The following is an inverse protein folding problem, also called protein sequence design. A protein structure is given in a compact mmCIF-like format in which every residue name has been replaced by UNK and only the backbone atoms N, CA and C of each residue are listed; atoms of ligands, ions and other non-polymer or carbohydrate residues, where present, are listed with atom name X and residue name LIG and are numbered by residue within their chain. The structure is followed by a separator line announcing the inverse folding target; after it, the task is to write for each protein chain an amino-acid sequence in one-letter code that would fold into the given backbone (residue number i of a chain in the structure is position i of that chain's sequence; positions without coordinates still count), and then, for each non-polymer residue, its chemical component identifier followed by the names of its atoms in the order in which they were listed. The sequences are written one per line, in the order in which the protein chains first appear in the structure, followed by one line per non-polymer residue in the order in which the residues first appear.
data_IF_682176655371
#
_entry.id   IF_682176655371
#
_cell.length_a   1.000
_cell.length_b   1.000
_cell.length_c   1.000
_cell.angle_alpha   90.00
_cell.angle_beta   90.00
_cell.angle_gamma   90.00
#
_symmetry.space_group_name_H-M   'P 1'
#
loop_
_entity.id
_entity.type
_entity.pdbx_description
1 polymer ?
#
# COMPACT_ATOMS: atom_id res chain seq x y z
N UNK A 1 36.26 -10.60 -22.29
CA UNK A 1 35.69 -10.66 -20.40
C UNK A 1 35.71 -9.55 -19.97
N UNK A 2 34.04 -9.31 -19.57
CA UNK A 2 34.26 -8.31 -18.83
C UNK A 2 34.87 -8.22 -17.38
N UNK A 3 35.67 -6.95 -17.14
CA UNK A 3 36.16 -6.96 -15.89
C UNK A 3 35.35 -6.37 -15.04
N UNK A 4 35.70 -7.27 -14.06
CA UNK A 4 34.63 -6.92 -12.61
C UNK A 4 34.81 -5.25 -12.43
N UNK A 5 35.89 -3.95 -12.20
CA UNK A 5 35.48 -3.07 -12.00
C UNK A 5 34.08 -3.14 -13.05
N UNK A 6 34.21 -2.47 -14.44
CA UNK A 6 32.96 -2.42 -15.41
C UNK A 6 31.85 -2.73 -14.88
N UNK A 7 32.03 -4.01 -14.62
CA UNK A 7 30.51 -4.76 -13.95
C UNK A 7 30.11 -4.07 -12.91
N UNK A 8 31.08 -3.71 -11.80
CA UNK A 8 30.15 -2.78 -10.72
C UNK A 8 29.69 -1.50 -10.72
N UNK A 9 30.57 -0.38 -11.51
CA UNK A 9 30.14 0.67 -12.10
C UNK A 9 28.71 0.64 -13.02
N UNK A 10 28.76 -0.47 -13.77
CA UNK A 10 27.21 -0.62 -14.65
C UNK A 10 25.94 -0.83 -13.53
N UNK A 11 26.59 -1.78 -12.58
CA UNK A 11 25.60 -2.05 -11.65
C UNK A 11 24.83 -1.26 -10.59
N UNK A 12 26.24 -0.27 -10.22
CA UNK A 12 26.01 0.90 -9.76
C UNK A 12 24.89 2.24 -10.41
N UNK A 13 25.23 2.43 -11.13
CA UNK A 13 24.73 3.04 -12.37
C UNK A 13 22.94 2.77 -12.48
N UNK A 14 22.93 0.98 -12.76
CA UNK A 14 21.10 0.61 -12.94
C UNK A 14 20.66 1.00 -11.48
N UNK A 15 21.26 0.02 -10.00
CA UNK A 15 20.91 0.42 -9.03
C UNK A 15 20.07 2.02 -8.55
N UNK A 16 21.38 3.02 -8.97
CA UNK A 16 21.16 4.38 -8.53
C UNK A 16 19.73 5.04 -9.10
N UNK A 17 19.90 4.58 -10.66
CA UNK A 17 18.69 5.03 -11.51
C UNK A 17 17.37 4.27 -11.00
N UNK A 18 17.28 3.28 -10.69
CA UNK A 18 16.44 2.27 -9.98
C UNK A 18 16.08 2.86 -8.69
N UNK A 19 16.77 3.11 -8.10
CA UNK A 19 16.52 3.92 -6.64
C UNK A 19 16.18 5.28 -6.65
N UNK A 20 16.49 6.43 -7.59
CA UNK A 20 15.84 7.56 -8.38
C UNK A 20 14.36 7.50 -8.53
N UNK A 21 14.25 6.69 -9.20
CA UNK A 21 12.77 6.59 -10.16
C UNK A 21 12.24 5.98 -8.83
N UNK A 22 12.18 5.11 -8.03
CA UNK A 22 11.73 4.96 -6.92
C UNK A 22 11.52 5.71 -5.65
N UNK A 23 12.27 6.63 -5.60
CA UNK A 23 12.29 7.45 -4.07
C UNK A 23 11.61 8.98 -5.08
N UNK A 24 11.57 9.23 -6.59
CA UNK A 24 11.15 10.55 -7.02
C UNK A 24 9.23 9.72 -6.82
N UNK A 25 9.23 8.37 -7.45
CA UNK A 25 7.74 8.24 -7.44
C UNK A 25 6.79 7.99 -5.76
N UNK A 26 8.21 7.59 -5.04
CA UNK A 26 7.68 7.64 -3.51
C UNK A 26 7.65 8.87 -2.90
N UNK A 27 8.41 10.38 -2.97
CA UNK A 27 8.11 11.44 -3.38
C UNK A 27 6.92 12.02 -3.85
N UNK A 28 6.58 12.20 -4.81
CA UNK A 28 5.65 12.29 -5.27
C UNK A 28 4.33 11.94 -4.98
N UNK A 29 3.93 10.49 -4.36
CA UNK A 29 3.03 10.17 -3.71
C UNK A 29 3.48 9.53 -1.87
N UNK A 30 2.83 10.44 -1.40
CA UNK A 30 3.33 10.26 0.62
C UNK A 30 3.46 8.37 0.34
N UNK A 31 5.12 8.33 1.14
CA UNK A 31 5.01 7.05 1.80
C UNK A 31 4.35 6.73 2.88
N UNK A 32 3.59 5.71 2.97
CA UNK A 32 2.80 4.92 3.61
C UNK A 32 4.58 4.07 4.59
N UNK A 33 4.01 3.73 5.88
CA UNK A 33 4.99 3.34 7.00
C UNK A 33 6.04 2.38 6.31
N UNK A 34 5.37 1.55 4.93
CA UNK A 34 5.94 0.39 4.15
C UNK A 34 6.44 1.31 3.08
N UNK A 35 6.68 2.30 2.67
CA UNK A 35 6.75 2.57 1.77
C UNK A 35 8.43 3.46 1.96
N UNK A 36 8.46 4.21 3.21
CA UNK A 36 10.02 4.37 4.34
C UNK A 36 10.64 3.17 4.58
N UNK A 37 10.55 2.20 4.91
CA UNK A 37 11.50 1.16 5.38
C UNK A 37 11.72 0.97 3.49
N UNK A 38 11.01 0.50 2.15
CA UNK A 38 11.68 0.57 1.62
C UNK A 38 12.31 1.90 0.43
N UNK A 39 12.24 3.04 0.77
CA UNK A 39 12.95 3.77 0.38
C UNK A 39 14.55 3.82 1.06
N UNK A 40 14.43 3.51 2.37
CA UNK A 40 15.72 3.46 3.36
C UNK A 40 16.59 2.18 2.55
N UNK A 41 15.60 0.79 2.26
CA UNK A 41 16.36 0.15 1.95
C UNK A 41 17.37 0.00 0.47
N UNK A 42 16.24 0.58 -0.16
CA UNK A 42 16.77 1.68 -1.54
C UNK A 42 18.38 2.13 -1.71
N UNK A 43 18.17 2.89 -0.62
CA UNK A 43 19.48 3.90 0.15
C UNK A 43 20.38 2.94 0.27
N UNK A 44 19.99 2.02 1.12
CA UNK A 44 21.25 1.11 1.42
C UNK A 44 21.65 -0.06 0.12
N UNK A 45 20.87 -0.23 -0.81
CA UNK A 45 21.22 -0.92 -1.98
C UNK A 45 22.14 0.26 -2.96
N UNK A 46 22.33 1.35 -2.62
CA UNK A 46 22.95 2.51 -3.24
C UNK A 46 24.52 2.52 -2.57
N UNK A 47 23.74 2.38 -1.54
CA UNK A 47 25.87 2.65 -0.40
C UNK A 47 26.10 1.66 -0.85
N UNK A 48 25.78 0.49 -0.77
CA UNK A 48 26.37 -1.15 -0.92
C UNK A 48 26.76 -1.36 -2.46
N UNK A 49 26.36 -0.44 -3.45
CA UNK A 49 26.94 -0.78 -4.80
C UNK A 49 28.08 0.36 -4.89
N UNK A 50 27.88 1.68 -4.56
CA UNK A 50 29.20 2.67 -3.95
C UNK A 50 30.24 1.98 -3.18
N UNK A 51 30.00 0.96 -1.87
CA UNK A 51 31.22 0.67 -1.43
C UNK A 51 32.02 -0.35 -2.16
N UNK A 52 31.16 -1.36 -2.96
CA UNK A 52 31.71 -2.17 -3.60
C UNK A 52 32.53 -1.85 -5.34
N UNK A 53 31.91 -0.59 -5.99
CA UNK A 53 33.09 0.35 -6.87
C UNK A 53 34.25 0.63 -6.19
N UNK A 54 34.31 1.57 -4.75
CA UNK A 54 35.67 1.39 -4.26
C UNK A 54 36.70 0.43 -4.01
N UNK A 55 36.03 -0.98 -3.35
CA UNK A 55 36.71 -1.88 -3.55
C UNK A 55 37.18 -2.42 -4.64
N UNK A 56 36.53 -2.39 -5.73
CA UNK A 56 36.96 -2.69 -6.72
C UNK A 56 38.29 -1.66 -7.80
N UNK A 57 37.97 -0.78 -7.54
CA UNK A 57 38.71 0.38 -7.47
C UNK A 57 40.24 -0.06 -7.28
N UNK A 58 40.12 0.20 -5.56
CA UNK A 58 41.16 -0.03 -4.18
C UNK A 58 41.03 -1.13 -2.95
N UNK A 59 41.18 -2.44 -4.17
CA UNK A 59 40.73 -3.57 -3.27
C UNK A 59 41.84 -3.88 -2.12
N UNK A 60 42.34 -3.67 -1.66
CA UNK A 60 43.21 -3.06 0.12
C UNK A 60 42.10 -2.69 0.68
N UNK A 61 41.31 -1.88 0.55
CA UNK A 61 40.24 -0.96 1.40
C UNK A 61 39.26 -2.28 2.01
N UNK A 62 39.48 -2.91 3.28
CA UNK A 62 38.54 -3.91 4.11
C UNK A 62 37.39 -3.25 4.56
N UNK A 63 38.03 -1.79 5.01
CA UNK A 63 36.57 -0.81 5.29
C UNK A 63 35.37 -0.89 4.35
N UNK A 64 35.76 -0.80 3.42
CA UNK A 64 34.77 -0.57 1.81
C UNK A 64 34.01 -1.94 2.00
N UNK A 65 34.45 -3.20 1.60
CA UNK A 65 34.10 -4.28 2.18
C UNK A 65 32.69 -4.79 3.42
N UNK A 66 33.37 -4.31 4.58
CA UNK A 66 32.88 -4.13 5.39
C UNK A 66 31.41 -3.40 5.71
N UNK A 67 31.67 -2.26 5.36
CA UNK A 67 30.47 -1.05 5.18
C UNK A 67 29.39 -1.94 3.93
N UNK A 68 30.13 -2.50 2.81
CA UNK A 68 29.07 -2.87 1.51
C UNK A 68 28.50 -4.18 2.12
N UNK A 69 29.05 -4.91 2.84
CA UNK A 69 28.53 -6.49 3.32
C UNK A 69 27.20 -5.63 4.30
N UNK A 70 27.41 -4.71 5.39
CA UNK A 70 26.32 -4.55 6.36
C UNK A 70 25.35 -3.22 5.44
N UNK A 71 25.51 -2.25 4.69
CA UNK A 71 24.77 -1.94 4.01
C UNK A 71 23.57 -3.37 3.26
N UNK A 72 24.25 -3.91 2.69
CA UNK A 72 23.75 -5.32 1.68
C UNK A 72 22.86 -5.73 2.60
N UNK A 73 22.88 -5.94 4.33
CA UNK A 73 22.35 -7.12 4.88
C UNK A 73 21.14 -5.99 5.68
N UNK A 74 21.43 -4.98 5.81
CA UNK A 74 20.76 -3.78 6.53
C UNK A 74 19.54 -3.70 5.34
N UNK A 75 19.97 -3.08 3.91
CA UNK A 75 18.92 -2.85 2.77
C UNK A 75 18.10 -3.82 2.65
N UNK A 76 18.81 -5.41 2.65
CA UNK A 76 17.57 -6.75 2.40
C UNK A 76 16.50 -6.28 3.46
N UNK A 77 17.07 -6.46 4.29
CA UNK A 77 16.32 -6.56 6.03
C UNK A 77 15.10 -5.33 5.75
N UNK A 78 15.50 -4.27 5.31
CA UNK A 78 14.60 -3.29 5.36
C UNK A 78 13.57 -3.11 4.36
N UNK A 79 13.77 -4.57 3.38
CA UNK A 79 12.74 -4.62 1.90
C UNK A 79 11.97 -5.53 2.84
N UNK A 80 12.54 -6.48 3.91
CA UNK A 80 11.70 -7.45 4.36
C UNK A 80 10.57 -6.59 5.42
N UNK A 81 11.04 -5.68 6.54
CA UNK A 81 10.33 -4.87 6.94
C UNK A 81 9.04 -3.86 6.28
N UNK A 82 9.50 -3.19 5.44
CA UNK A 82 8.40 -2.41 4.55
C UNK A 82 7.27 -3.77 3.79
N UNK A 83 7.66 -4.93 3.87
CA UNK A 83 6.91 -6.25 3.54
C UNK A 83 5.82 -6.59 4.89
N UNK A 84 6.19 -6.35 6.20
CA UNK A 84 5.71 -6.34 7.51
C UNK A 84 4.56 -5.47 7.57
N UNK A 85 5.50 -4.17 7.31
CA UNK A 85 4.68 -3.34 7.74
C UNK A 85 3.29 -2.54 7.13
N UNK A 86 3.88 -3.35 5.47
CA UNK A 86 2.76 -3.53 4.45
C UNK A 86 1.11 -4.13 4.86
N UNK A 87 1.83 -5.54 5.57
CA UNK A 87 1.08 -6.67 6.09
C UNK A 87 0.30 -5.82 7.36
N UNK A 88 0.62 -4.74 7.82
CA UNK A 88 0.43 -4.38 9.00
C UNK A 88 0.56 -4.89 10.46
N UNK A 89 1.81 -5.82 10.67
CA UNK A 89 2.28 -6.91 11.27
C UNK A 89 3.18 -5.69 12.21
N UNK A 90 3.51 -6.27 13.48
CA UNK A 90 4.36 -5.39 14.29
C UNK A 90 5.91 -5.13 13.74
N UNK A 91 6.38 -4.22 13.49
CA UNK A 91 8.11 -4.09 12.89
C UNK A 91 8.90 -4.30 14.33
N UNK A 92 8.92 -3.80 15.34
CA UNK A 92 9.74 -3.54 16.61
C UNK A 92 10.92 -4.70 16.40
N UNK A 93 10.27 -6.09 16.68
CA UNK A 93 11.01 -7.65 16.74
C UNK A 93 11.94 -7.60 15.54
N UNK A 94 11.30 -7.64 14.98
CA UNK A 94 12.14 -7.68 13.58
C UNK A 94 12.69 -6.72 13.23
N UNK A 95 12.73 -5.75 13.66
CA UNK A 95 13.66 -4.44 13.18
C UNK A 95 15.13 -4.46 13.76
N UNK A 96 14.73 -4.80 15.23
CA UNK A 96 15.93 -4.83 16.09
C UNK A 96 16.65 -6.48 15.66
N UNK A 97 15.94 -7.24 14.99
CA UNK A 97 16.92 -8.59 14.54
C UNK A 97 17.78 -8.22 13.30
N UNK A 98 16.92 -7.40 12.30
CA UNK A 98 18.07 -6.50 10.70
C UNK A 98 19.01 -5.93 11.81
N UNK A 99 18.95 -5.27 12.53
CA UNK A 99 19.68 -3.93 13.15
C UNK A 99 20.89 -5.54 13.67
N UNK A 100 20.56 -6.55 14.44
CA UNK A 100 21.36 -7.64 14.99
C UNK A 100 22.23 -7.91 13.69
N UNK A 101 21.59 -8.39 13.05
CA UNK A 101 21.90 -9.16 11.80
C UNK A 101 23.03 -8.19 10.91
N UNK A 102 23.05 -7.17 10.81
CA UNK A 102 23.77 -5.93 11.06
C UNK A 102 25.15 -5.85 11.21
N UNK A 103 24.97 -5.37 12.77
CA UNK A 103 25.81 -5.61 13.32
C UNK A 103 26.72 -7.25 13.30
N UNK A 104 26.47 -8.33 13.07
CA UNK A 104 26.90 -9.70 12.99
C UNK A 104 27.65 -9.66 11.96
N UNK A 105 26.92 -9.05 10.70
CA UNK A 105 27.86 -9.03 9.65
C UNK A 105 29.26 -8.19 9.14
N UNK A 106 28.95 -6.55 10.07
CA UNK A 106 30.13 -5.90 10.41
C UNK A 106 31.43 -6.63 11.41
N UNK A 107 30.88 -7.16 12.32
CA UNK A 107 31.39 -8.31 12.92
C UNK A 107 32.42 -8.77 12.60
N UNK A 108 31.85 -9.75 11.43
CA UNK A 108 32.66 -11.04 10.99
C UNK A 108 33.44 -10.55 10.03
N UNK A 109 32.92 -9.88 8.89
CA UNK A 109 33.70 -9.22 8.05
C UNK A 109 34.85 -8.63 8.93
N UNK A 110 35.42 -7.66 10.11
CA UNK A 110 36.19 -7.28 11.07
C UNK A 110 37.03 -8.44 11.82
N UNK A 111 36.53 -9.12 12.03
CA UNK A 111 37.23 -10.12 13.05
C UNK A 111 38.07 -10.39 11.40
N UNK A 112 37.48 -11.30 10.68
CA UNK A 112 37.75 -12.18 9.50
C UNK A 112 38.77 -11.06 9.35
N UNK A 113 38.97 -10.06 8.89
CA UNK A 113 40.11 -9.10 7.89
C UNK A 113 41.50 -8.85 8.91
N UNK A 114 40.55 -8.92 10.58
CA UNK A 114 41.92 -9.53 11.34
C UNK A 114 42.68 -10.07 11.28
N UNK A 115 42.35 -11.23 10.95
CA UNK A 115 42.49 -12.38 11.22
C UNK A 115 43.49 -13.05 10.26
N UNK A 116 43.57 -11.81 8.82
CA UNK A 116 44.37 -11.80 7.62
C UNK A 116 44.02 -12.72 6.53
N UNK A 117 41.93 -12.51 6.60
CA UNK A 117 41.20 -12.83 5.42
C UNK A 117 41.58 -12.49 4.51
N UNK A 118 40.42 -12.67 3.29
CA UNK A 118 40.50 -12.00 1.73
C UNK A 118 39.40 -11.11 1.48
N UNK A 119 39.31 -10.98 0.27
CA UNK A 119 38.14 -10.06 -0.06
C UNK A 119 36.91 -10.53 -0.14
N UNK A 120 36.77 -12.02 0.25
CA UNK A 120 35.54 -12.79 0.88
C UNK A 120 35.33 -12.93 2.70
N UNK A 121 36.11 -11.89 3.09
CA UNK A 121 36.01 -11.73 4.89
C UNK A 121 34.11 -11.71 4.93
N UNK A 122 33.64 -12.48 5.92
CA UNK A 122 32.56 -12.35 6.63
C UNK A 122 31.20 -12.37 5.69
N UNK A 123 31.54 -12.96 4.27
CA UNK A 123 30.95 -13.43 3.26
C UNK A 123 29.64 -14.42 3.51
N UNK A 124 30.55 -15.32 4.26
CA UNK A 124 29.18 -16.58 4.61
C UNK A 124 27.74 -16.12 5.75
N UNK A 125 28.49 -15.35 6.61
CA UNK A 125 27.09 -14.40 7.60
C UNK A 125 26.35 -13.66 6.87
N UNK A 126 26.79 -12.79 5.46
CA UNK A 126 26.19 -12.19 4.77
C UNK A 126 25.64 -12.58 4.10
N UNK A 127 26.26 -13.62 3.25
CA UNK A 127 25.28 -14.83 2.08
C UNK A 127 23.68 -15.67 3.11
N UNK A 128 24.29 -16.40 4.37
CA UNK A 128 23.10 -16.70 5.11
C UNK A 128 22.04 -15.26 5.38
N UNK A 129 22.57 -13.94 6.01
CA UNK A 129 21.25 -13.21 6.72
C UNK A 129 21.01 -12.92 5.25
N UNK A 130 21.32 -12.47 4.15
CA UNK A 130 20.33 -12.39 2.63
C UNK A 130 19.37 -13.14 2.08
N UNK A 131 19.88 -14.62 2.04
CA UNK A 131 19.16 -15.36 1.91
C UNK A 131 17.52 -15.28 2.99
N UNK A 132 18.18 -14.98 4.28
CA UNK A 132 16.61 -15.19 5.31
C UNK A 132 15.90 -14.09 4.99
N UNK A 133 16.78 -13.07 4.91
CA UNK A 133 15.74 -11.72 4.85
C UNK A 133 15.14 -11.88 3.72
N UNK A 134 15.69 -12.14 2.82
CA UNK A 134 15.12 -12.19 1.71
C UNK A 134 13.93 -13.31 1.48
N UNK A 135 13.92 -14.48 2.28
CA UNK A 135 13.24 -15.67 2.23
C UNK A 135 11.83 -15.14 2.82
N UNK A 136 12.27 -14.21 4.33
CA UNK A 136 11.50 -13.82 5.01
C UNK A 136 10.49 -12.64 4.27
N UNK A 137 11.36 -11.91 3.27
CA UNK A 137 10.01 -10.57 2.63
C UNK A 137 9.39 -11.65 1.67
N UNK A 138 9.73 -12.66 0.66
CA UNK A 138 8.85 -13.43 -0.47
C UNK A 138 8.13 -14.08 1.04
N UNK A 139 8.15 -14.75 1.58
CA UNK A 139 6.55 -15.47 2.48
C UNK A 139 5.44 -14.19 2.59
N UNK A 140 6.84 -13.02 3.08
CA UNK A 140 5.21 -12.21 3.63
C UNK A 140 4.66 -11.14 2.12
N UNK A 141 5.14 -11.18 0.90
CA UNK A 141 4.60 -11.17 -0.55
C UNK A 141 3.70 -12.19 -1.04
N UNK A 142 3.60 -13.45 -0.59
CA UNK A 142 2.73 -14.28 -0.19
C UNK A 142 1.52 -14.39 0.66
N UNK A 143 1.64 -13.44 1.57
CA UNK A 143 0.58 -13.82 2.92
C UNK A 143 0.46 -12.37 3.18
N UNK A 144 -1.13 -11.93 3.95
CA UNK A 144 -2.02 -10.75 4.42
C UNK A 144 -2.07 -10.02 3.18
N UNK A 145 -1.73 -8.48 3.53
CA UNK A 145 -2.40 -7.89 2.57
C UNK A 145 -2.04 -7.77 0.92
N UNK A 146 -0.13 -8.16 1.00
CA UNK A 146 0.08 -8.20 -0.38
C UNK A 146 -0.59 -9.34 -1.19
N UNK A 147 -0.57 -10.85 -0.42
CA UNK A 147 -0.58 -11.76 -0.95
C UNK A 147 -1.75 -11.91 -1.37
N UNK A 148 -2.67 -10.81 -1.07
CA UNK A 148 -4.15 -10.72 -1.60
C UNK A 148 -4.10 -10.16 -3.37
N UNK A 149 -2.94 -9.22 -3.56
CA UNK A 149 -2.79 -8.65 -4.50
C UNK A 149 -2.09 -9.19 -5.77
N UNK A 150 -3.09 -9.84 -6.51
CA UNK A 150 -2.17 -10.27 -7.92
C UNK A 150 -0.76 -9.61 -8.49
N UNK A 151 -0.75 -8.34 -8.04
CA UNK A 151 0.48 -7.62 -7.92
C UNK A 151 1.77 -7.87 -7.46
N UNK A 152 1.50 -8.24 -6.38
CA UNK A 152 2.82 -8.85 -5.53
C UNK A 152 3.33 -9.93 -5.83
N UNK A 153 2.97 -10.64 -6.29
CA UNK A 153 3.75 -11.75 -7.16
C UNK A 153 4.94 -11.84 -7.88
N UNK A 154 5.15 -10.69 -8.74
CA UNK A 154 6.53 -10.53 -8.95
C UNK A 154 7.27 -10.20 -8.10
N UNK A 155 6.96 -9.34 -7.24
CA UNK A 155 7.88 -8.90 -6.04
C UNK A 155 8.48 -10.09 -5.13
N UNK A 156 7.22 -10.89 -4.75
CA UNK A 156 7.60 -11.98 -3.99
C UNK A 156 8.41 -13.27 -4.78
N UNK A 157 8.58 -13.45 -6.04
CA UNK A 157 9.27 -14.08 -7.09
C UNK A 157 11.05 -13.11 -6.76
N UNK A 158 11.05 -12.22 -7.01
CA UNK A 158 12.24 -11.27 -6.98
C UNK A 158 13.33 -11.79 -5.39
N UNK A 159 12.12 -11.87 -4.60
CA UNK A 159 12.92 -11.79 -3.15
C UNK A 159 12.90 -13.42 -3.36
N UNK A 160 12.11 -14.79 -3.63
CA UNK A 160 12.49 -15.85 -3.60
C UNK A 160 14.17 -16.37 -4.22
N UNK A 161 13.85 -15.52 -5.42
CA UNK A 161 15.26 -16.03 -6.71
C UNK A 161 16.16 -15.54 -5.53
N UNK A 162 16.37 -14.11 -5.11
CA UNK A 162 17.27 -13.51 -4.47
C UNK A 162 17.76 -14.85 -3.14
N UNK A 163 16.54 -15.07 -2.70
CA UNK A 163 16.89 -15.54 -1.27
C UNK A 163 17.84 -17.36 -1.63
N UNK A 164 17.27 -17.76 -3.04
CA UNK A 164 17.37 -19.27 -3.44
C UNK A 164 19.09 -18.97 -3.78
N UNK A 165 19.20 -17.92 -4.54
CA UNK A 165 20.70 -17.75 -5.23
C UNK A 165 21.81 -17.28 -3.73
N UNK A 166 21.50 -16.88 -2.52
CA UNK A 166 22.21 -16.56 -1.76
C UNK A 166 22.56 -17.79 -0.69
N UNK A 167 20.99 -18.76 -0.59
CA UNK A 167 21.40 -19.83 -0.23
C UNK A 167 22.36 -20.81 -0.98
N UNK A 168 22.17 -20.89 -2.44
CA UNK A 168 23.32 -21.50 -3.00
C UNK A 168 24.80 -21.13 -2.85
N UNK A 169 24.76 -19.72 -2.62
CA UNK A 169 26.48 -19.57 -2.59
C UNK A 169 26.95 -19.76 -1.65
N UNK A 170 26.34 -20.09 -0.13
CA UNK A 170 26.23 -20.59 1.42
C UNK A 170 26.67 -22.12 1.10
N UNK A 171 25.79 -22.96 0.47
CA UNK A 171 25.98 -24.25 -0.26
C UNK A 171 27.47 -24.79 -0.75
N UNK A 172 27.71 -23.83 -1.87
CA UNK A 172 28.53 -23.51 -2.89
C UNK A 172 30.08 -23.42 -2.00
N UNK A 173 29.97 -22.31 -1.25
CA UNK A 173 31.22 -22.11 -0.26
C UNK A 173 31.43 -23.11 0.65
N UNK A 174 30.33 -23.49 1.11
CA UNK A 174 30.87 -24.67 2.01
C UNK A 174 31.36 -26.13 1.67
N UNK A 175 30.96 -26.21 0.60
CA UNK A 175 31.26 -28.01 0.11
C UNK A 175 32.43 -27.72 -1.33
N UNK A 176 32.83 -26.43 -1.93
CA UNK A 176 33.80 -26.36 -2.84
C UNK A 176 34.37 -25.19 -2.38
N UNK A 177 34.43 -24.11 -1.42
CA UNK A 177 35.24 -22.88 -0.82
C UNK A 177 35.07 -22.29 -2.49
N UNK A 178 35.81 -21.04 -2.28
CA UNK A 178 36.13 -19.85 -2.94
C UNK A 178 36.99 -19.72 -3.96
N UNK A 179 36.35 -21.28 -5.17
CA UNK A 179 37.18 -21.67 -5.85
C UNK A 179 36.70 -21.38 -7.59
N UNK A 180 36.71 -22.07 -8.73
CA UNK A 180 36.73 -21.61 -9.78
C UNK A 180 34.83 -22.15 -10.14
N UNK A 181 34.91 -23.04 -9.48
CA UNK A 181 33.01 -23.08 -9.53
C UNK A 181 32.15 -21.94 -8.52
N UNK A 182 32.77 -21.61 -7.66
CA UNK A 182 32.18 -20.36 -6.49
C UNK A 182 32.44 -19.08 -7.88
N UNK A 183 33.67 -18.70 -8.50
CA UNK A 183 33.90 -17.54 -9.36
C UNK A 183 32.75 -17.41 -10.97
N UNK A 184 32.73 -18.91 -11.17
CA UNK A 184 32.11 -19.20 -12.46
C UNK A 184 30.52 -18.70 -12.46
N UNK A 185 29.71 -19.68 -10.89
CA UNK A 185 28.38 -19.61 -11.09
C UNK A 185 27.65 -18.73 -9.95
N UNK A 186 28.64 -18.43 -9.01
CA UNK A 186 28.01 -17.36 -7.86
C UNK A 186 29.13 -16.53 -7.18
N UNK A 187 29.69 -16.14 -8.26
CA UNK A 187 30.82 -14.84 -7.78
C UNK A 187 30.50 -13.99 -7.71
N UNK A 188 31.32 -12.57 -7.53
CA UNK A 188 30.71 -10.84 -7.57
C UNK A 188 30.27 -10.89 -9.16
N UNK A 189 30.76 -11.22 -10.25
CA UNK A 189 30.13 -11.20 -11.85
C UNK A 189 28.61 -11.58 -11.80
N UNK A 190 28.46 -12.63 -11.57
CA UNK A 190 26.79 -13.34 -11.84
C UNK A 190 25.96 -12.51 -10.68
N UNK A 191 26.68 -12.40 -9.51
CA UNK A 191 25.66 -11.59 -8.22
C UNK A 191 25.42 -10.05 -8.74
N UNK A 192 26.04 -9.66 -9.46
CA UNK A 192 25.80 -7.94 -9.91
C UNK A 192 25.10 -8.14 -11.54
N UNK A 193 25.44 -9.32 -12.12
CA UNK A 193 23.91 -9.22 -13.55
C UNK A 193 22.59 -9.60 -12.81
N UNK A 194 22.51 -10.53 -11.74
CA UNK A 194 21.32 -10.72 -11.06
C UNK A 194 21.32 -9.60 -10.32
N UNK A 195 21.59 -8.54 -9.46
CA UNK A 195 21.38 -7.50 -8.82
C UNK A 195 20.61 -6.81 -10.10
N UNK A 196 21.36 -6.50 -10.88
CA UNK A 196 20.88 -5.48 -12.41
C UNK A 196 19.32 -6.14 -12.60
N UNK A 197 19.18 -7.40 -12.74
CA UNK A 197 17.81 -8.10 -13.24
C UNK A 197 16.74 -7.85 -12.01
N UNK A 198 16.93 -7.87 -11.11
CA UNK A 198 16.14 -7.88 -10.23
C UNK A 198 15.91 -7.16 -9.74
N UNK A 199 16.80 -5.49 -9.57
CA UNK A 199 16.53 -4.33 -9.08
C UNK A 199 15.27 -3.83 -10.41
N UNK A 200 15.30 -4.04 -11.71
CA UNK A 200 14.47 -3.40 -12.40
C UNK A 200 13.34 -4.33 -12.37
N UNK A 201 13.04 -5.68 -11.96
CA UNK A 201 11.69 -5.98 -12.13
C UNK A 201 11.56 -5.92 -10.87
N UNK A 202 12.00 -5.75 -9.74
CA UNK A 202 11.34 -4.69 -8.53
C UNK A 202 10.73 -3.38 -8.89
N UNK A 203 11.69 -2.71 -9.24
CA UNK A 203 11.08 -1.57 -10.16
C UNK A 203 9.96 -1.42 -10.70
N UNK A 204 10.09 -1.89 -11.90
CA UNK A 204 8.83 -2.29 -12.39
C UNK A 204 7.71 -2.97 -11.79
N UNK A 205 8.18 -3.64 -11.03
CA UNK A 205 6.86 -4.22 -10.38
C UNK A 205 6.60 -3.15 -9.46
N UNK A 206 6.89 -2.61 -8.73
CA UNK A 206 6.65 -1.54 -7.81
C UNK A 206 5.81 -0.11 -8.36
N UNK A 207 6.04 -0.34 -9.42
CA UNK A 207 5.53 0.82 -10.02
C UNK A 207 4.35 0.43 -11.02
N UNK A 208 3.92 -0.67 -11.34
CA UNK A 208 3.02 -1.77 -11.71
C UNK A 208 1.66 -1.87 -10.51
N UNK A 209 2.36 -1.96 -9.28
CA UNK A 209 1.54 -2.15 -8.09
C UNK A 209 1.20 -1.17 -7.54
N UNK A 210 1.85 0.20 -8.11
CA UNK A 210 1.15 1.39 -7.75
C UNK A 210 0.11 2.10 -8.55
N UNK A 211 0.63 1.64 -10.32
CA UNK A 211 -0.87 2.18 -11.03
C UNK A 211 -1.36 1.73 -10.95
N UNK A 212 -1.34 -0.04 -10.93
CA UNK A 212 -3.06 -0.47 -10.52
C UNK A 212 -3.56 0.27 -9.32
N UNK A 213 -2.97 0.93 -8.53
CA UNK A 213 -3.92 1.09 -7.22
C UNK A 213 -4.37 2.58 -7.61
N UNK A 214 -3.86 3.38 -8.46
CA UNK A 214 -4.03 4.97 -9.25
C UNK A 214 -5.53 4.75 -9.99
N UNK A 215 -6.01 3.37 -10.57
CA UNK A 215 -6.98 3.11 -11.39
C UNK A 215 -7.69 2.64 -10.46
N UNK A 216 -7.53 2.00 -9.26
CA UNK A 216 -8.07 1.23 -8.63
C UNK A 216 -8.77 2.10 -7.00
N UNK A 217 -9.11 3.07 -7.44
CA UNK A 217 -10.51 3.68 -6.22
C UNK A 217 -11.31 3.30 -6.57
N UNK A 218 -11.54 2.52 -7.78
CA UNK A 218 -12.82 2.11 -8.17
C UNK A 218 -12.80 0.25 -8.74
N UNK A 219 -13.13 -0.49 -8.35
CA UNK A 219 -13.43 -2.03 -8.67
C UNK A 219 -11.74 -2.79 -8.42
N UNK A 220 -11.56 -3.77 -8.16
CA UNK A 220 -12.62 -4.81 -8.03
C UNK A 220 -12.56 -5.82 -7.00
N UNK A 221 -13.53 -5.75 -5.93
CA UNK A 221 -13.74 -7.22 -5.41
C UNK A 221 -14.44 -8.27 -6.78
N UNK A 222 -13.86 -9.64 -6.62
CA UNK A 222 -14.06 -10.48 -7.67
C UNK A 222 -15.38 -10.92 -7.08
N UNK A 223 -16.55 -11.10 -7.18
CA UNK A 223 -17.72 -11.74 -7.08
C UNK A 223 -18.98 -11.02 -5.90
N UNK A 224 -19.93 -10.70 -5.98
CA UNK A 224 -21.14 -10.34 -5.15
C UNK A 224 -21.09 -11.43 -4.43
N UNK A 225 -20.92 -11.97 -3.84
CA UNK A 225 -21.15 -12.88 -2.53
C UNK A 225 -20.76 -12.63 -1.04
N UNK A 226 -21.28 -11.77 -0.64
CA UNK A 226 -21.40 -11.91 1.39
C UNK A 226 -19.98 -10.59 1.49
N UNK A 227 -21.03 -9.21 1.53
CA UNK A 227 -20.22 -8.33 2.10
C UNK A 227 -21.38 -8.71 3.59
N UNK A 228 -20.44 -8.88 4.44
CA UNK A 228 -21.21 -8.95 5.92
C UNK A 228 -21.94 -7.88 6.32
N UNK A 229 -22.83 -7.87 7.47
CA UNK A 229 -23.34 -6.65 7.89
C UNK A 229 -22.64 -5.56 8.43
N UNK A 230 -22.81 -4.56 7.74
CA UNK A 230 -21.98 -2.95 8.03
C UNK A 230 -20.81 -2.86 7.03
N UNK A 231 -20.75 -3.76 6.19
CA UNK A 231 -19.21 -3.60 5.42
C UNK A 231 -20.01 -2.31 3.65
N UNK A 232 -19.34 -1.42 3.72
CA UNK A 232 -19.95 -0.90 2.37
C UNK A 232 -19.60 -1.05 1.08
N UNK A 233 -20.62 -1.56 0.15
CA UNK A 233 -20.46 -2.24 -0.84
C UNK A 233 -19.54 -1.61 -2.31
N UNK A 234 -19.23 -1.95 -3.50
CA UNK A 234 -18.60 -1.36 -4.06
C UNK A 234 -20.16 -0.63 -5.37
N UNK A 235 -19.26 -0.17 -5.85
CA UNK A 235 -20.21 1.06 -6.56
C UNK A 235 -21.01 0.30 -7.58
N UNK A 236 -20.78 -0.77 -8.37
CA UNK A 236 -21.55 -1.51 -9.38
C UNK A 236 -22.60 -2.68 -8.07
N UNK A 237 -22.23 -2.97 -7.48
CA UNK A 237 -22.65 -3.46 -6.01
C UNK A 237 -24.25 -2.69 -5.12
N UNK A 238 -23.93 -1.54 -5.02
CA UNK A 238 -24.60 -0.42 -4.28
C UNK A 238 -25.87 -0.35 -5.52
N UNK A 239 -25.66 0.03 -6.95
CA UNK A 239 -26.55 0.30 -8.48
C UNK A 239 -27.47 -1.07 -8.14
N UNK A 240 -26.80 -2.80 -8.12
CA UNK A 240 -27.52 -3.68 -7.87
C UNK A 240 -28.79 -3.76 -6.95
N UNK A 241 -27.76 -3.20 -5.65
CA UNK A 241 -28.95 -3.43 -4.91
C UNK A 241 -30.07 -2.18 -4.42
N UNK A 242 -29.59 -0.89 -5.31
CA UNK A 242 -30.90 0.15 -5.33
C UNK A 242 -31.51 -0.47 -6.52
N UNK A 243 -31.62 -0.96 -7.51
CA UNK A 243 -32.10 -1.84 -8.73
C UNK A 243 -33.41 -2.63 -7.76
N UNK A 244 -32.67 -3.48 -7.22
CA UNK A 244 -33.10 -4.48 -6.79
C UNK A 244 -34.42 -4.29 -5.56
N UNK A 245 -34.06 -3.09 -4.97
CA UNK A 245 -34.85 -2.63 -3.84
C UNK A 245 -36.18 -1.64 -4.70
N UNK A 246 -35.86 -0.99 -5.13
CA UNK A 246 -36.47 -0.02 -5.94
C UNK A 246 -37.53 -1.18 -6.79
N UNK A 247 -37.26 -1.94 -7.65
CA UNK A 247 -38.15 -3.13 -8.04
C UNK A 247 -39.31 -4.01 -7.11
N UNK A 248 -38.92 -4.07 -5.80
CA UNK A 248 -39.30 -4.60 -4.78
C UNK A 248 -40.67 -3.82 -4.14
N UNK A 249 -40.00 -2.11 -3.65
CA UNK A 249 -41.08 -1.02 -3.46
C UNK A 249 -41.97 -0.65 -4.25
N UNK A 250 -41.33 -0.80 -5.87
CA UNK A 250 -42.63 -0.10 -6.67
C UNK A 250 -43.75 -1.83 -6.81
N UNK A 251 -43.18 -2.91 -6.75
CA UNK A 251 -44.49 -4.19 -6.44
C UNK A 251 -45.20 -4.09 -5.14
N UNK A 252 -44.37 -3.76 -3.93
CA UNK A 252 -45.40 -3.63 -3.05
C UNK A 252 -45.83 -1.55 -2.94
N UNK A 253 -45.82 -1.15 -3.34
CA UNK A 253 -45.85 0.17 -3.84
C UNK A 253 -45.77 0.79 -1.99
N UNK A 254 -44.12 0.44 -1.58
CA UNK A 254 -43.34 1.32 -0.30
C UNK A 254 -42.70 2.45 -1.06
N UNK A 255 -42.67 3.21 -0.07
CA UNK A 255 -41.90 4.34 -0.27
C UNK A 255 -40.66 4.26 0.02
N UNK A 256 -39.25 4.04 -1.36
CA UNK A 256 -38.28 3.91 -0.83
C UNK A 256 -37.13 5.38 -1.20
N UNK A 257 -36.41 5.61 -0.50
CA UNK A 257 -35.70 6.47 -0.27
C UNK A 257 -33.74 5.97 -1.00
N UNK A 258 -33.49 6.71 -1.89
CA UNK A 258 -31.66 7.10 -1.38
C UNK A 258 -31.26 8.01 -1.34
N UNK A 259 -30.40 7.67 -0.18
CA UNK A 259 -29.69 9.14 0.22
C UNK A 259 -28.03 9.21 -0.19
N UNK A 260 -27.82 10.39 -0.60
CA UNK A 260 -25.99 10.36 -0.73
C UNK A 260 -25.30 11.44 0.20
N UNK A 261 -24.38 10.81 0.73
CA UNK A 261 -23.73 11.95 1.48
C UNK A 261 -22.68 12.27 1.01
N UNK A 262 -21.81 13.54 0.29
CA UNK A 262 -21.39 13.68 0.27
C UNK A 262 -20.20 14.54 1.54
N UNK A 263 -18.61 14.41 1.44
CA UNK A 263 -17.85 15.15 2.17
C UNK A 263 -17.19 15.51 1.23
N UNK A 264 -17.51 17.38 1.01
CA UNK A 264 -16.41 17.98 0.33
C UNK A 264 -15.15 18.40 0.94
N UNK A 265 -14.51 18.84 0.17
CA UNK A 265 -12.63 19.57 0.57
C UNK A 265 -11.85 18.71 1.26
N UNK A 266 -12.31 17.12 1.20
CA UNK A 266 -10.97 16.23 1.72
C UNK A 266 -9.66 16.34 1.24
N UNK A 267 -9.81 16.29 -0.46
CA UNK A 267 -8.49 16.84 -0.53
C UNK A 267 -8.09 18.19 -0.20
N UNK A 268 -8.61 19.11 0.34
CA UNK A 268 -8.21 20.42 1.19
C UNK A 268 -7.35 20.05 2.87
N UNK A 269 -8.55 19.15 3.23
CA UNK A 269 -8.34 19.11 4.58
C UNK A 269 -7.20 17.96 4.71
N UNK A 270 -6.91 17.25 3.57
CA UNK A 270 -5.34 16.54 3.78
C UNK A 270 -4.60 17.10 3.16
N UNK A 271 -4.43 18.13 2.52
CA UNK A 271 -3.38 19.53 2.08
C UNK A 271 -2.72 20.46 3.28
N UNK A 272 -4.23 20.71 4.20
CA UNK A 272 -3.76 21.31 5.37
C UNK A 272 -3.34 20.81 6.76
N UNK A 273 -4.11 19.75 7.03
CA UNK A 273 -3.82 19.49 8.21
C UNK A 273 -2.78 18.01 8.35
N UNK A 274 -2.39 17.68 6.80
CA UNK A 274 -1.36 16.28 6.53
C UNK A 274 -2.60 15.14 6.16
N UNK A 275 -2.09 14.00 5.64
CA UNK A 275 -2.69 13.01 5.01
C UNK A 275 -3.53 12.20 5.98
N UNK A 276 -2.53 11.81 7.26
CA UNK A 276 -2.86 10.96 8.72
C UNK A 276 -4.09 11.46 9.00
N UNK A 277 -4.13 12.89 8.78
CA UNK A 277 -5.67 13.53 9.50
C UNK A 277 -6.76 13.41 8.65
N UNK A 278 -6.78 12.96 7.42
CA UNK A 278 -7.21 12.59 6.71
C UNK A 278 -7.70 11.68 6.04
N UNK A 279 -7.06 10.48 6.52
CA UNK A 279 -7.25 9.04 6.61
C UNK A 279 -8.19 8.88 7.61
N UNK A 280 -7.96 9.35 8.53
CA UNK A 280 -8.29 9.29 9.88
C UNK A 280 -10.11 10.06 9.65
N UNK A 281 -10.12 11.29 9.15
CA UNK A 281 -11.60 11.88 8.77
C UNK A 281 -12.30 11.00 8.01
N UNK A 282 -11.58 10.24 6.71
CA UNK A 282 -12.35 9.15 5.75
C UNK A 282 -12.70 7.73 6.78
N UNK A 283 -11.79 7.48 7.52
CA UNK A 283 -12.30 6.42 8.32
C UNK A 283 -13.71 6.49 9.91
N UNK A 284 -13.38 7.60 10.10
CA UNK A 284 -14.26 8.20 11.07
C UNK A 284 -15.83 8.22 10.42
N UNK A 285 -15.77 8.61 8.69
CA UNK A 285 -16.69 8.85 8.23
C UNK A 285 -17.47 7.55 7.81
N UNK A 286 -16.35 6.23 7.58
CA UNK A 286 -17.30 5.59 7.06
C UNK A 286 -17.67 4.01 7.99
N UNK A 287 -16.66 4.53 9.11
CA UNK A 287 -16.96 3.90 10.36
C UNK A 287 -18.79 4.35 11.09
N UNK A 288 -18.87 5.54 11.31
CA UNK A 288 -20.20 6.51 11.72
C UNK A 288 -20.90 5.83 10.50
N UNK A 289 -20.72 6.07 9.41
CA UNK A 289 -21.86 5.56 7.80
C UNK A 289 -21.97 3.52 8.54
N UNK A 290 -21.85 3.32 8.80
CA UNK A 290 -22.37 1.45 8.82
C UNK A 290 -22.43 1.55 10.24
N UNK A 291 -22.16 2.17 11.46
CA UNK A 291 -22.13 2.06 12.48
C UNK A 291 -24.28 2.60 12.92
N UNK A 292 -23.98 3.52 12.12
CA UNK A 292 -25.34 4.84 12.05
C UNK A 292 -26.55 4.44 11.13
N UNK A 293 -26.48 3.66 9.93
CA UNK A 293 -27.04 3.29 8.97
C UNK A 293 -27.96 2.54 9.40
N UNK A 294 -29.52 3.00 9.02
CA UNK A 294 -30.68 2.22 9.06
C UNK A 294 -30.34 0.47 8.89
N UNK A 295 -31.21 -0.21 9.90
CA UNK A 295 -30.50 -1.76 10.57
C UNK A 295 -31.27 -2.30 8.87
N UNK A 296 -31.83 -2.09 8.36
CA UNK A 296 -32.20 -2.84 6.66
C UNK A 296 -31.51 -2.04 5.81
N UNK A 297 -31.15 -0.98 5.67
CA UNK A 297 -30.37 -0.25 4.95
C UNK A 297 -29.05 -1.09 4.15
N UNK A 298 -29.09 -0.56 2.69
CA UNK A 298 -27.78 -1.18 2.19
C UNK A 298 -26.98 0.05 1.86
N UNK A 299 -25.62 0.21 2.80
CA UNK A 299 -24.52 1.35 2.50
C UNK A 299 -23.59 0.48 1.30
N UNK A 300 -23.32 1.72 0.28
CA UNK A 300 -22.37 1.43 -0.49
C UNK A 300 -22.03 2.53 -1.59
N UNK A 301 -20.73 2.61 -2.40
CA UNK A 301 -19.98 3.85 -2.93
C UNK A 301 -20.68 3.92 -3.89
N UNK A 302 -20.53 5.29 -3.85
CA UNK A 302 -21.12 6.08 -5.02
C UNK A 302 -20.13 6.93 -6.32
N UNK A 303 -19.31 7.83 -5.16
CA UNK A 303 -17.93 8.62 -5.86
C UNK A 303 -16.72 8.31 -4.79
N UNK A 304 -15.73 8.62 -4.87
CA UNK A 304 -14.92 9.16 -4.38
C UNK A 304 -15.09 9.87 -3.18
N UNK A 305 -15.65 10.72 -2.87
CA UNK A 305 -16.58 11.05 -1.95
C UNK A 305 -17.63 11.43 -1.67
N UNK A 306 -18.27 9.97 -2.21
CA UNK A 306 -19.69 9.72 -1.87
C UNK A 306 -20.14 8.58 -1.62
N UNK A 307 -20.72 8.65 -0.25
CA UNK A 307 -21.48 7.33 0.03
C UNK A 307 -22.76 7.18 -0.09
N UNK A 308 -23.56 6.17 -0.45
CA UNK A 308 -24.75 5.75 -1.11
C UNK A 308 -25.43 5.22 0.06
N UNK A 309 -26.91 5.16 0.70
CA UNK A 309 -27.66 4.80 1.85
C UNK A 309 -28.84 4.55 1.20
N UNK A 310 -29.43 3.43 0.74
CA UNK A 310 -30.83 2.91 0.62
C UNK A 310 -31.47 2.36 1.44
N UNK A 311 -32.89 2.59 1.99
CA UNK A 311 -33.88 2.28 2.79
C UNK A 311 -35.24 2.58 2.26
N UNK A 312 -36.19 2.15 3.38
CA UNK A 312 -37.82 2.30 2.91
C UNK A 312 -38.28 2.88 4.26
N UNK A 313 -38.87 4.19 3.66
CA UNK A 313 -38.88 4.86 4.31
C UNK A 313 -41.07 5.61 4.90
N UNK A 314 -41.52 5.85 5.72
CA UNK A 314 -42.79 6.08 5.72
C UNK A 314 -43.56 7.64 5.32
N UNK A 315 -42.22 8.32 5.07
CA UNK A 315 -42.75 9.37 4.23
C UNK A 315 -41.52 10.37 4.02
N UNK A 316 -41.93 11.65 3.49
CA UNK A 316 -40.60 12.51 3.47
C UNK A 316 -40.25 13.04 4.52
N UNK A 317 -40.93 13.30 5.33
CA UNK A 317 -40.88 13.80 7.14
C UNK A 317 -39.90 12.81 7.59
N UNK A 318 -39.62 11.71 7.42
CA UNK A 318 -39.70 10.37 8.13
C UNK A 318 -38.20 10.83 7.24
N UNK A 319 -37.76 10.56 6.01
CA UNK A 319 -36.39 10.38 5.32
C UNK A 319 -35.48 11.34 5.37
N UNK A 320 -36.74 12.95 5.78
CA UNK A 320 -35.55 14.26 6.22
C UNK A 320 -35.06 14.25 7.64
N UNK A 321 -35.89 13.10 8.64
CA UNK A 321 -35.26 13.30 10.03
C UNK A 321 -34.39 12.25 10.31
N UNK A 322 -34.19 11.03 9.67
CA UNK A 322 -33.04 9.91 9.55
C UNK A 322 -32.32 10.77 8.95
N UNK A 323 -32.08 11.08 8.00
CA UNK A 323 -31.45 11.96 7.71
C UNK A 323 -30.62 12.86 8.29
N UNK A 324 -31.32 13.65 8.30
CA UNK A 324 -30.66 15.08 9.47
C UNK A 324 -29.95 14.00 11.27
N UNK A 325 -30.54 12.58 11.42
CA UNK A 325 -30.21 12.20 12.44
C UNK A 325 -28.68 11.70 12.21
N UNK A 326 -28.40 11.41 11.25
CA UNK A 326 -27.29 10.95 10.63
C UNK A 326 -25.94 11.78 10.13
N UNK A 327 -27.11 12.72 9.96
CA UNK A 327 -25.94 14.70 9.68
C UNK A 327 -25.62 14.60 11.05
N UNK A 328 -26.12 14.49 12.14
CA UNK A 328 -25.35 15.07 13.55
C UNK A 328 -24.45 14.28 14.02
N UNK A 329 -24.78 12.57 13.65
CA UNK A 329 -23.88 11.68 14.32
C UNK A 329 -22.50 11.75 13.22
N UNK A 330 -22.66 12.24 12.08
CA UNK A 330 -21.20 12.51 11.52
C UNK A 330 -20.76 13.91 12.14
N UNK A 331 -21.47 14.75 11.67
CA UNK A 331 -20.63 16.30 12.25
C UNK A 331 -19.96 15.70 14.09
N UNK A 332 -21.02 15.15 14.61
CA UNK A 332 -20.13 14.86 16.17
C UNK A 332 -18.59 13.71 16.17
N UNK A 333 -19.29 12.78 15.20
CA UNK A 333 -17.92 11.74 14.83
C UNK A 333 -17.09 12.58 14.24
N UNK A 334 -16.60 13.40 13.57
CA UNK A 334 -15.71 14.34 12.22
C UNK A 334 -15.52 15.04 13.24
N UNK A 335 -16.31 15.83 14.40
CA UNK A 335 -15.88 17.07 15.10
C UNK A 335 -14.94 16.57 16.46
N UNK A 336 -14.75 15.11 16.62
CA UNK A 336 -13.74 14.12 17.37
C UNK A 336 -12.25 14.46 16.80
N UNK A 337 -12.42 14.31 15.74
CA UNK A 337 -11.13 13.69 15.08
C UNK A 337 -9.75 15.20 15.51
N UNK A 338 -8.57 14.55 15.71
CA UNK A 338 -7.60 15.27 15.97
C UNK A 338 -7.33 16.40 15.28
N UNK A 339 -7.23 17.74 15.37
CA UNK A 339 -7.18 18.98 14.85
C UNK A 339 -8.45 19.50 14.62
N UNK A 340 -9.85 18.95 15.17
CA UNK A 340 -11.09 19.67 14.87
C UNK A 340 -11.60 20.15 12.94
N UNK A 341 -11.25 18.88 12.55
CA UNK A 341 -11.30 19.35 11.06
C UNK A 341 -12.50 19.05 10.83
N UNK A 342 -13.73 19.70 10.38
CA UNK A 342 -14.76 19.43 9.39
C UNK A 342 -14.76 19.56 8.18
N UNK A 343 -15.35 18.55 7.87
CA UNK A 343 -15.39 19.02 5.87
C UNK A 343 -17.29 19.56 6.14
N UNK A 344 -17.23 19.75 4.72
CA UNK A 344 -18.61 20.26 4.66
C UNK A 344 -19.10 18.80 3.88
N UNK A 345 -20.25 18.67 4.67
CA UNK A 345 -21.47 17.44 4.62
C UNK A 345 -22.42 18.16 3.96
N UNK A 346 -22.38 17.06 3.06
CA UNK A 346 -24.03 17.75 2.23
C UNK A 346 -24.47 16.04 2.16
N UNK A 347 -26.07 16.09 2.39
CA UNK A 347 -26.83 14.71 2.03
C UNK A 347 -28.12 15.54 1.50
N UNK A 348 -27.68 14.61 0.37
CA UNK A 348 -28.74 14.41 -0.87
C UNK A 348 -30.18 13.41 -0.68
N UNK A 349 -31.38 13.42 -0.52
CA UNK A 349 -32.10 12.65 -0.21
C UNK A 349 -33.45 12.41 -1.72
N UNK A 350 -33.28 11.46 -2.62
CA UNK A 350 -34.25 11.10 -3.31
C UNK A 350 -35.34 10.11 -3.12
N UNK A 351 -36.71 10.68 -3.01
CA UNK A 351 -37.55 9.98 -2.97
C UNK A 351 -38.26 9.14 -4.50
N UNK A 352 -38.64 7.79 -4.09
CA UNK A 352 -39.09 6.64 -5.21
C UNK A 352 -40.50 7.71 -5.70
N UNK A 353 -41.45 8.20 -5.09
CA UNK A 353 -42.68 9.37 -5.33
C UNK A 353 -42.52 10.36 -6.10
N UNK A 354 -41.37 11.26 -6.06
CA UNK A 354 -40.49 11.85 -6.47
C UNK A 354 -39.62 12.01 -8.18
N UNK A 355 -38.75 10.90 -8.01
CA UNK A 355 -38.08 10.85 -9.12
C UNK A 355 -38.38 9.66 -9.77
N UNK A 356 -39.45 8.35 -9.10
CA UNK A 356 -39.70 7.35 -9.89
C UNK A 356 -38.64 6.29 -9.14
N UNK A 357 -39.42 5.06 -9.84
CA UNK A 357 -37.96 3.82 -9.71
C UNK A 357 -36.88 3.19 -10.09
N UNK A 358 -36.81 4.12 -11.08
CA UNK A 358 -35.20 3.92 -12.15
C UNK A 358 -34.05 4.34 -10.96
N UNK A 359 -32.99 3.21 -11.06
CA UNK A 359 -32.09 3.15 -9.91
C UNK A 359 -30.88 4.31 -10.33
N UNK A 360 -30.63 4.63 -11.24
CA UNK A 360 -29.39 5.11 -11.78
C UNK A 360 -29.86 6.95 -11.72
N UNK A 361 -31.34 7.06 -12.09
CA UNK A 361 -32.29 7.99 -11.71
C UNK A 361 -32.56 9.09 -10.65
N UNK A 362 -32.73 8.47 -9.40
CA UNK A 362 -32.50 8.17 -7.91
C UNK A 362 -31.03 8.12 -7.58
N UNK A 363 -29.88 7.71 -8.17
CA UNK A 363 -28.37 7.74 -7.72
C UNK A 363 -28.28 9.21 -7.58
N UNK A 364 -28.79 9.69 -9.37
CA UNK A 364 -27.86 11.07 -9.69
C UNK A 364 -28.48 11.99 -9.11
N UNK A 365 -29.98 11.67 -8.95
CA UNK A 365 -30.72 13.01 -8.48
C UNK A 365 -30.30 13.40 -6.91
N UNK A 366 -30.44 12.35 -5.84
CA UNK A 366 -29.39 12.09 -4.95
C UNK A 366 -28.32 12.79 -4.74
N UNK A 367 -27.23 12.47 -5.64
CA UNK A 367 -25.59 13.18 -5.83
C UNK A 367 -25.51 14.66 -5.96
N UNK A 368 -26.91 14.67 -6.98
CA UNK A 368 -26.69 16.15 -7.22
C UNK A 368 -27.53 17.19 -6.29
N UNK A 369 -28.60 16.79 -5.56
CA UNK A 369 -28.50 17.27 -4.31
C UNK A 369 -27.85 17.00 -3.07
N UNK A 370 -27.18 16.03 -3.05
CA UNK A 370 -25.46 16.18 -1.76
C UNK A 370 -24.64 17.23 -2.28
N UNK A 371 -24.65 17.28 -3.31
CA UNK A 371 -23.33 18.80 -3.79
C UNK A 371 -24.20 19.70 -3.49
N UNK A 372 -25.61 20.28 -4.04
CA UNK A 372 -25.88 21.25 -3.68
C UNK A 372 -26.55 21.66 -2.07
N UNK A 373 -26.19 20.43 -1.46
CA UNK A 373 -26.41 20.77 0.07
C UNK A 373 -24.98 20.75 0.70
N UNK A 374 -23.86 20.27 0.35
CA UNK A 374 -22.37 20.66 0.45
C UNK A 374 -21.97 22.01 0.29
N UNK A 375 -22.37 22.62 -0.99
CA UNK A 375 -22.49 24.05 -1.19
C UNK A 375 -23.11 25.16 -0.79
N UNK A 376 -24.13 24.80 0.09
CA UNK A 376 -25.49 25.60 0.47
C UNK A 376 -25.20 26.44 1.50
N UNK A 377 -25.41 27.51 1.53
CA UNK A 377 -25.82 28.40 3.23
C UNK A 377 -27.07 28.00 3.71
N UNK A 378 -27.69 26.94 3.51
CA UNK A 378 -29.21 26.95 3.91
C UNK A 378 -29.49 25.76 4.63
N UNK A 379 -28.94 24.44 4.49
CA UNK A 379 -29.43 22.95 5.04
C UNK A 379 -28.33 22.15 4.73
N UNK A 380 -27.88 21.41 5.61
CA UNK A 380 -26.68 20.25 5.28
C UNK A 380 -27.57 18.90 4.66
N UNK A 381 -29.07 18.85 4.56
CA UNK A 381 -29.97 18.19 4.52
C UNK A 381 -30.77 18.91 3.45
N UNK A 382 -30.88 18.33 1.92
CA UNK A 382 -31.86 18.22 1.08
C UNK A 382 -32.68 17.23 0.70
N UNK A 383 -33.70 17.51 0.64
CA UNK A 383 -34.63 16.58 -0.43
C UNK A 383 -34.67 17.19 -1.77
N UNK A 384 -34.70 16.10 -2.77
CA UNK A 384 -35.04 16.01 -4.30
C UNK A 384 -36.44 16.53 -4.36
N UNK A 385 -36.36 17.89 -5.14
CA UNK A 385 -37.14 18.57 -5.83
C UNK A 385 -38.16 17.90 -7.20
N UNK A 386 -39.48 17.73 -7.47
CA UNK A 386 -40.20 17.24 -8.53
C UNK A 386 -39.55 18.26 -9.70
N UNK A 387 -39.29 17.62 -10.76
CA UNK A 387 -38.90 18.68 -12.03
C UNK A 387 -39.75 18.97 -12.54
#
# INVERSE_FOLDING_TARGET
MIDQFSVSVITAIVVLACAVLFVFDTLLRRPEQSGRFWAVGFLCAVLTTMFYVVWASAPETAWAVVCGNTASVVGTGLMWLGCRAYNRRTVRGAGALVAVAGIVAAIAASVEFALGGNDWSGSLVMFAALSLAAAAASVECFRGALGASRTALPLGLVFGVQAAFYLTRVVVVSMFGYGETFQLWVGSVPTSILTVVLSITAVVSASVLRAGRAGVRGSDSPEGRDAGPGEVVSGAGFRRAVAVSAQRARARRELMAVWVIELDGLEYIATAFGLDVGDEVVRTWRDTMTTNAPTLAVVGEVGSERIGVITVVGSAADARRQAMALYRSLFEALASVEGGVLPAIGIGVALSDVVGYDADALIEVAATTATRASSGVASAVLLAEPS
#
